data_IF_851616729768
#
_entry.id   IF_851616729768
#
_cell.length_a   1.000
_cell.length_b   1.000
_cell.length_c   1.000
_cell.angle_alpha   90.00
_cell.angle_beta   90.00
_cell.angle_gamma   90.00
#
_symmetry.space_group_name_H-M   'P 1'
#
loop_
_entity.id
_entity.type
_entity.pdbx_description
1 polymer ?
#
# COMPACT_ATOMS: atom_id res chain seq x y z
N UNK A 1 20.54 -5.13 9.71
CA UNK A 1 19.76 -4.36 10.33
C UNK A 1 19.43 -3.64 9.13
N UNK A 2 18.09 -3.22 8.50
CA UNK A 2 17.68 -2.47 7.78
C UNK A 2 17.84 -0.97 7.78
N UNK A 3 18.20 0.02 7.08
CA UNK A 3 18.54 1.32 7.02
C UNK A 3 17.24 1.78 6.60
N UNK A 4 16.49 2.84 7.72
CA UNK A 4 15.28 3.02 7.54
C UNK A 4 15.47 4.93 6.60
N UNK A 5 14.89 4.56 5.78
CA UNK A 5 14.94 5.97 4.79
C UNK A 5 13.75 7.23 5.32
N UNK A 6 13.84 8.51 6.04
CA UNK A 6 13.39 9.31 6.17
C UNK A 6 12.34 10.29 5.31
N UNK A 7 11.88 10.92 5.98
CA UNK A 7 10.70 11.49 4.39
C UNK A 7 11.80 13.01 4.18
N UNK A 8 12.56 13.55 4.75
CA UNK A 8 13.15 15.05 4.19
C UNK A 8 14.07 14.24 3.05
N UNK A 9 14.75 13.65 2.62
CA UNK A 9 15.26 13.77 1.08
C UNK A 9 14.58 12.92 0.10
N UNK A 10 12.72 12.75 0.25
CA UNK A 10 11.76 12.42 -0.54
C UNK A 10 11.39 13.69 -0.74
N UNK A 11 11.04 14.51 0.16
CA UNK A 11 10.19 15.90 -0.05
C UNK A 11 11.50 16.79 -0.88
N UNK A 12 12.92 16.44 -0.40
CA UNK A 12 13.27 17.29 -1.37
C UNK A 12 13.52 17.19 -2.89
N UNK A 13 13.54 16.13 -3.04
CA UNK A 13 13.66 15.92 -4.57
C UNK A 13 12.28 15.32 -5.26
N UNK A 14 11.24 14.73 -4.56
CA UNK A 14 10.20 14.17 -5.29
C UNK A 14 9.26 15.14 -6.27
N UNK A 15 9.02 16.44 -6.31
CA UNK A 15 8.58 17.13 -7.35
C UNK A 15 9.52 17.28 -8.60
N UNK A 16 10.57 17.35 -8.42
CA UNK A 16 11.42 17.20 -9.58
C UNK A 16 11.72 16.37 -9.61
N UNK A 17 12.05 15.18 -9.15
CA UNK A 17 11.70 13.18 -10.27
C UNK A 17 10.18 13.55 -10.58
N UNK A 18 9.29 13.73 -10.40
CA UNK A 18 7.96 13.63 -10.40
C UNK A 18 7.89 14.39 -12.28
N UNK A 19 8.09 15.99 -11.80
CA UNK A 19 8.13 16.67 -13.11
C UNK A 19 9.29 16.08 -14.62
N UNK A 20 10.33 15.86 -14.03
CA UNK A 20 10.93 15.40 -14.96
C UNK A 20 10.87 14.56 -15.86
N UNK A 21 10.54 13.16 -14.61
CA UNK A 21 10.34 11.89 -15.14
C UNK A 21 9.47 11.65 -16.09
N UNK A 22 8.01 12.37 -15.94
CA UNK A 22 6.85 12.68 -16.45
C UNK A 22 6.87 13.18 -17.77
N UNK A 23 7.75 14.52 -18.37
CA UNK A 23 8.34 14.96 -19.09
C UNK A 23 9.15 13.56 -20.36
N UNK A 24 10.08 13.03 -19.47
CA UNK A 24 10.85 12.01 -20.29
C UNK A 24 9.90 10.93 -20.28
N UNK A 25 9.09 10.76 -19.94
CA UNK A 25 7.79 9.38 -20.24
C UNK A 25 7.43 9.85 -21.15
N UNK A 26 6.91 10.94 -21.25
CA UNK A 26 6.09 11.43 -22.56
C UNK A 26 6.46 11.51 -23.81
N UNK A 27 7.81 12.29 -23.46
CA UNK A 27 8.90 12.21 -24.98
C UNK A 27 9.25 11.02 -25.57
N UNK A 28 9.48 10.01 -24.52
CA UNK A 28 10.16 8.62 -25.03
C UNK A 28 8.07 8.08 -25.93
N UNK A 29 7.12 8.24 -25.07
CA UNK A 29 6.08 8.06 -25.90
C UNK A 29 5.60 8.36 -27.01
N UNK A 30 6.25 9.80 -27.56
CA UNK A 30 6.27 10.82 -28.92
C UNK A 30 6.96 9.78 -29.77
N UNK A 31 8.59 10.08 -29.41
CA UNK A 31 9.58 9.65 -30.23
C UNK A 31 9.42 8.14 -31.00
N UNK A 32 8.93 7.19 -29.72
CA UNK A 32 9.25 5.66 -29.87
C UNK A 32 10.42 5.02 -29.59
N UNK A 33 10.68 4.02 -30.74
CA UNK A 33 12.25 3.36 -30.49
C UNK A 33 13.19 4.15 -31.45
N UNK A 34 13.40 5.37 -30.75
CA UNK A 34 14.56 5.85 -31.99
C UNK A 34 16.13 6.23 -30.87
N UNK A 35 17.11 6.84 -31.06
CA UNK A 35 18.07 7.07 -29.87
C UNK A 35 17.89 8.25 -29.35
N UNK A 36 17.21 9.20 -29.31
CA UNK A 36 16.84 10.57 -28.77
C UNK A 36 15.67 9.49 -27.47
N UNK A 37 14.53 8.77 -28.17
CA UNK A 37 13.39 8.04 -27.63
C UNK A 37 14.01 7.30 -26.58
N UNK A 38 15.01 6.30 -26.92
CA UNK A 38 16.22 5.32 -25.96
C UNK A 38 16.80 6.15 -24.45
N UNK A 39 16.95 7.36 -25.77
CA UNK A 39 18.01 8.35 -24.06
C UNK A 39 16.83 8.51 -23.15
N UNK A 40 15.82 9.23 -23.47
CA UNK A 40 14.27 9.69 -22.78
C UNK A 40 14.50 8.79 -21.74
N UNK A 41 13.94 6.84 -22.26
CA UNK A 41 14.12 6.15 -21.26
C UNK A 41 14.84 5.51 -20.58
N UNK A 42 15.87 6.14 -21.03
CA UNK A 42 17.07 5.88 -19.55
C UNK A 42 17.47 7.14 -18.59
N UNK A 43 16.90 8.18 -19.60
CA UNK A 43 16.86 9.05 -17.95
C UNK A 43 15.72 9.06 -16.98
N UNK A 44 14.36 8.82 -17.89
CA UNK A 44 13.39 8.54 -17.09
C UNK A 44 13.52 7.08 -16.26
N UNK A 45 13.84 6.13 -16.63
CA UNK A 45 14.60 4.89 -15.34
C UNK A 45 15.26 5.32 -14.98
N UNK A 46 16.36 6.40 -14.58
CA UNK A 46 17.32 6.74 -13.61
C UNK A 46 16.53 7.29 -12.87
N UNK A 47 15.40 8.23 -13.02
CA UNK A 47 14.52 9.06 -12.04
C UNK A 47 13.39 8.04 -11.49
N UNK A 48 13.29 6.98 -11.75
CA UNK A 48 12.29 6.04 -11.26
C UNK A 48 12.91 4.99 -10.16
N UNK A 49 14.52 5.01 -10.35
CA UNK A 49 15.26 4.38 -9.81
C UNK A 49 15.59 5.00 -8.48
N UNK A 50 15.60 6.91 -8.16
CA UNK A 50 15.72 7.62 -7.71
C UNK A 50 14.62 7.29 -6.86
N UNK A 51 13.43 7.65 -7.20
CA UNK A 51 12.19 8.00 -6.74
C UNK A 51 12.31 7.23 -5.49
N UNK A 52 12.31 5.65 -6.05
CA UNK A 52 12.02 4.46 -5.41
C UNK A 52 12.92 4.27 -3.93
N UNK A 53 14.43 4.60 -4.47
CA UNK A 53 15.50 4.83 -3.33
C UNK A 53 14.63 5.54 -1.93
N UNK A 54 14.33 6.93 -2.53
CA UNK A 54 14.34 7.75 -1.97
C UNK A 54 12.61 7.46 -0.98
N UNK A 55 11.93 6.75 -1.13
CA UNK A 55 10.74 6.39 -0.71
C UNK A 55 10.83 6.16 0.87
N UNK A 56 10.12 7.19 2.01
CA UNK A 56 10.11 7.24 3.05
C UNK A 56 9.59 5.66 3.43
N UNK A 57 10.08 5.07 4.82
CA UNK A 57 9.74 4.27 5.61
C UNK A 57 8.71 4.53 6.53
N UNK A 58 7.31 4.13 6.53
CA UNK A 58 6.06 4.09 7.48
C UNK A 58 6.10 3.15 8.19
N UNK A 59 5.53 3.30 9.32
CA UNK A 59 5.23 2.48 10.11
C UNK A 59 4.08 1.82 9.98
N UNK A 60 3.40 0.92 8.92
CA UNK A 60 2.01 0.48 8.69
C UNK A 60 1.65 -0.46 9.85
N UNK A 61 2.38 -1.09 10.07
CA UNK A 61 1.91 -2.50 11.08
C UNK A 61 2.47 -2.39 12.24
N UNK A 62 2.25 -3.70 13.42
CA UNK A 62 3.23 -4.31 14.51
C UNK A 62 2.57 -5.98 13.76
N UNK A 63 3.61 -6.74 14.08
CA UNK A 63 2.91 -8.12 14.13
C UNK A 63 2.14 -8.60 15.19
N UNK A 64 1.08 -8.61 15.65
CA UNK A 64 0.30 -9.21 16.33
C UNK A 64 0.84 -10.64 16.87
N UNK A 65 2.13 -11.48 16.43
CA UNK A 65 2.32 -12.50 16.71
C UNK A 65 3.76 -12.19 17.26
N UNK A 66 4.83 -11.71 16.51
CA UNK A 66 6.10 -11.34 16.99
C UNK A 66 6.10 -9.92 17.72
N UNK A 67 5.49 -9.53 17.69
CA UNK A 67 5.75 -7.95 18.04
C UNK A 67 6.84 -7.39 17.12
N UNK A 68 6.94 -7.27 15.88
CA UNK A 68 7.99 -6.58 15.12
C UNK A 68 7.39 -5.78 14.14
N UNK A 69 8.08 -4.72 13.87
CA UNK A 69 7.19 -3.60 12.92
C UNK A 69 7.37 -3.82 11.88
N UNK A 70 6.08 -3.29 11.01
CA UNK A 70 6.37 -3.48 9.88
C UNK A 70 6.60 -1.59 9.19
N UNK A 71 7.93 -1.56 8.22
CA UNK A 71 8.12 -0.29 7.83
C UNK A 71 7.78 -0.72 6.69
N UNK A 72 7.08 0.24 5.85
CA UNK A 72 6.65 -0.13 4.13
C UNK A 72 7.07 1.04 3.35
N UNK A 73 7.73 1.45 2.20
CA UNK A 73 8.05 2.04 1.75
C UNK A 73 6.78 2.84 1.19
N UNK A 74 6.33 4.28 1.01
CA UNK A 74 4.95 4.77 1.07
C UNK A 74 5.23 6.56 0.54
N UNK A 75 4.31 6.58 -0.58
CA UNK A 75 4.62 8.14 -1.11
C UNK A 75 3.17 8.75 -0.17
N UNK A 76 4.13 9.56 1.17
CA UNK A 76 2.83 10.10 1.79
C UNK A 76 2.49 11.47 1.19
N UNK A 77 3.63 12.19 0.17
CA UNK A 77 2.98 13.33 -0.12
C UNK A 77 1.74 13.93 -0.88
N UNK A 78 1.14 13.03 -1.79
CA UNK A 78 0.12 13.09 -2.42
C UNK A 78 -0.16 11.72 -3.02
N UNK A 79 -1.60 11.68 -4.10
CA UNK A 79 -1.71 10.64 -4.76
C UNK A 79 -1.18 10.34 -5.90
N UNK A 80 -0.51 11.35 -6.49
CA UNK A 80 0.03 11.44 -7.67
C UNK A 80 1.42 11.73 -8.28
N UNK A 81 2.26 10.75 -6.82
CA UNK A 81 3.15 10.07 -6.84
C UNK A 81 3.28 8.82 -7.80
N UNK A 82 4.60 8.36 -8.27
CA UNK A 82 4.51 7.01 -8.97
C UNK A 82 4.04 5.67 -8.06
N UNK A 83 4.28 5.99 -6.81
CA UNK A 83 4.42 4.63 -6.05
C UNK A 83 2.28 4.31 -6.40
N UNK A 84 1.72 5.35 -6.52
CA UNK A 84 0.47 5.32 -6.24
C UNK A 84 -0.38 4.77 -7.71
N UNK A 85 0.46 4.62 -9.04
CA UNK A 85 0.07 4.55 -10.18
C UNK A 85 -0.16 2.57 -10.27
N UNK A 86 -1.54 2.51 -10.21
CA UNK A 86 -2.16 1.52 -9.95
C UNK A 86 -1.50 0.19 -10.66
N UNK A 87 -1.33 0.52 -12.36
CA UNK A 87 -0.61 -0.64 -13.26
C UNK A 87 0.74 -0.92 -12.88
N UNK A 88 1.64 0.21 -12.78
CA UNK A 88 3.10 0.09 -13.10
C UNK A 88 3.18 0.90 -11.60
N UNK A 89 3.35 0.80 -10.18
CA UNK A 89 3.55 1.59 -8.72
C UNK A 89 5.47 1.02 -8.74
N UNK A 90 6.15 2.32 -8.76
CA UNK A 90 7.19 2.47 -8.25
C UNK A 90 7.30 2.31 -6.89
N UNK A 91 7.64 1.40 -6.12
CA UNK A 91 8.39 0.80 -4.75
C UNK A 91 9.04 0.14 -4.43
N UNK A 92 10.48 0.11 -3.46
CA UNK A 92 10.78 -0.72 -2.96
C UNK A 92 10.53 -2.55 -2.60
N UNK A 93 11.13 -3.16 -3.22
CA UNK A 93 10.96 -4.77 -2.36
C UNK A 93 11.45 -4.56 -1.05
N UNK A 94 10.72 -4.44 -0.06
CA UNK A 94 12.08 -4.15 1.24
C UNK A 94 11.27 -5.67 2.15
N UNK A 95 12.38 -5.97 2.76
CA UNK A 95 11.52 -7.50 3.76
C UNK A 95 11.19 -7.02 4.63
N UNK A 96 9.66 -7.97 4.85
CA UNK A 96 8.68 -7.58 5.76
C UNK A 96 8.86 -9.08 6.55
N UNK A 97 8.18 -8.88 8.01
CA UNK A 97 8.44 -10.06 8.61
C UNK A 97 7.59 -11.86 8.39
N UNK A 98 8.07 -12.75 8.12
CA UNK A 98 7.88 -14.02 7.56
C UNK A 98 6.15 -14.21 8.26
N UNK A 99 5.48 -13.75 8.70
CA UNK A 99 4.20 -13.55 8.99
C UNK A 99 3.46 -12.73 8.21
N UNK A 100 3.96 -11.73 7.36
CA UNK A 100 3.39 -10.68 6.50
C UNK A 100 2.37 -11.26 5.47
N UNK A 101 1.62 -11.46 4.80
CA UNK A 101 0.77 -12.08 4.17
C UNK A 101 0.75 -11.07 2.64
N UNK A 102 -0.57 -9.79 3.00
CA UNK A 102 -1.27 -9.01 1.84
C UNK A 102 -1.17 -7.54 3.13
N UNK A 103 -1.01 -6.36 2.00
CA UNK A 103 -1.57 -5.15 2.85
C UNK A 103 -2.67 -4.47 1.85
N UNK A 104 -3.66 -4.34 2.13
CA UNK A 104 -5.06 -3.78 1.61
C UNK A 104 -5.12 -2.36 1.99
N UNK A 105 -5.55 -1.22 1.53
CA UNK A 105 -5.91 -0.17 1.82
C UNK A 105 -7.37 0.40 1.81
N UNK A 106 -7.65 1.74 2.51
CA UNK A 106 -8.89 2.44 1.91
C UNK A 106 -8.38 3.50 2.48
N UNK A 107 -8.49 5.07 1.63
CA UNK A 107 -8.46 6.48 1.60
C UNK A 107 -9.36 7.35 1.19
N UNK A 108 -9.49 7.91 2.36
CA UNK A 108 -10.47 8.68 2.20
C UNK A 108 -9.58 10.05 1.96
N UNK A 109 -10.11 10.47 0.68
CA UNK A 109 -9.64 12.08 0.21
C UNK A 109 -10.16 13.22 0.64
N UNK A 110 -9.73 14.34 1.21
CA UNK A 110 -9.77 15.32 1.83
C UNK A 110 -9.84 16.59 0.29
N UNK A 111 -10.73 16.61 -0.09
CA UNK A 111 -10.51 17.54 -2.01
C UNK A 111 -9.80 16.87 -2.88
N UNK A 112 -9.82 17.34 -3.88
CA UNK A 112 -9.24 16.56 -5.40
C UNK A 112 -7.62 16.39 -4.82
N UNK A 113 -7.52 15.29 -5.89
CA UNK A 113 -5.85 15.10 -5.50
C UNK A 113 -4.73 15.67 -6.59
N UNK A 114 -3.69 16.41 -6.42
CA UNK A 114 -2.85 16.09 -7.27
C UNK A 114 -2.98 15.80 -8.85
N UNK A 115 -2.60 16.27 -10.17
CA UNK A 115 -3.32 15.71 -11.53
C UNK A 115 -1.73 14.84 -11.65
N UNK A 116 -2.30 13.71 -12.28
CA UNK A 116 -1.57 12.27 -12.33
C UNK A 116 -1.73 11.72 -14.02
N UNK A 117 -1.01 11.63 -14.48
CA UNK A 117 -0.70 10.61 -15.84
C UNK A 117 -1.18 9.53 -15.90
N UNK A 118 -1.68 9.08 -14.87
CA UNK A 118 -2.13 7.09 -14.40
C UNK A 118 -3.11 7.29 -13.96
N UNK A 119 -4.25 6.04 -13.62
CA UNK A 119 -5.00 5.71 -12.97
C UNK A 119 -4.06 5.28 -11.57
N UNK A 120 -5.02 5.81 -10.53
CA UNK A 120 -4.68 5.59 -8.70
C UNK A 120 -5.71 4.50 -8.54
N UNK A 121 -5.50 3.73 -7.86
CA UNK A 121 -6.59 3.07 -6.65
C UNK A 121 -5.71 2.72 -5.40
N UNK A 122 -6.23 3.76 -4.61
CA UNK A 122 -6.35 4.03 -3.11
C UNK A 122 -7.21 3.96 -1.94
N UNK A 123 -8.54 2.96 -2.64
CA UNK A 123 -9.23 2.10 -2.05
C UNK A 123 -10.85 2.92 -1.81
N UNK A 124 -11.58 2.43 -1.12
CA UNK A 124 -12.31 2.89 -0.45
C UNK A 124 -12.33 4.17 0.39
N UNK A 125 -13.20 5.19 0.49
CA UNK A 125 -13.34 6.32 1.64
C UNK A 125 -13.22 6.03 3.28
N UNK A 126 -13.99 4.67 3.40
CA UNK A 126 -13.72 3.97 4.81
C UNK A 126 -12.76 2.70 4.52
N UNK A 127 -12.30 2.02 6.11
CA UNK A 127 -11.70 0.78 6.36
C UNK A 127 -12.42 -0.26 6.49
N UNK A 128 -11.78 -1.04 6.08
CA UNK A 128 -12.98 -2.43 5.66
C UNK A 128 -11.79 -4.01 6.05
N UNK A 129 -12.27 -5.14 5.57
CA UNK A 129 -11.78 -5.82 5.72
C UNK A 129 -11.78 -7.02 4.84
N UNK A 130 -10.89 -8.03 4.41
CA UNK A 130 -11.67 -8.82 3.98
C UNK A 130 -12.00 -10.70 4.89
N UNK A 131 -13.40 -10.59 4.99
CA UNK A 131 -13.93 -11.58 5.82
C UNK A 131 -13.40 -13.12 5.98
N UNK A 132 -13.52 -13.38 4.38
CA UNK A 132 -12.33 -14.83 4.06
C UNK A 132 -11.07 -15.00 4.67
N UNK A 133 -9.99 -14.17 4.04
CA UNK A 133 -9.13 -14.13 5.27
C UNK A 133 -9.05 -14.38 6.75
N UNK A 134 -10.03 -13.40 7.25
CA UNK A 134 -9.73 -12.99 8.92
C UNK A 134 -10.54 -14.67 10.24
N UNK A 135 -11.69 -15.25 9.13
CA UNK A 135 -11.89 -16.68 9.16
C UNK A 135 -11.12 -17.30 9.46
N UNK A 136 -9.99 -17.27 8.31
CA UNK A 136 -8.81 -18.25 8.76
C UNK A 136 -8.55 -18.30 10.41
N UNK A 137 -8.28 -19.57 10.83
CA UNK A 137 -7.73 -18.95 12.33
C UNK A 137 -6.85 -18.24 12.95
N UNK A 138 -5.76 -18.83 12.17
CA UNK A 138 -3.96 -18.01 12.25
C UNK A 138 -4.23 -17.01 11.86
N UNK A 139 -4.86 -16.27 11.24
CA UNK A 139 -5.31 -15.06 10.46
C UNK A 139 -5.34 -13.90 11.31
N UNK A 140 -4.97 -12.96 11.58
CA UNK A 140 -4.66 -11.35 12.16
C UNK A 140 -4.87 -10.39 11.14
N UNK A 141 -5.47 -9.40 11.18
CA UNK A 141 -5.35 -8.15 10.71
C UNK A 141 -4.98 -6.67 11.79
N UNK A 142 -4.58 -5.85 11.46
CA UNK A 142 -3.57 -4.82 11.94
C UNK A 142 -4.15 -3.50 10.89
N UNK A 143 -5.07 -2.89 11.23
CA UNK A 143 -5.58 -1.19 10.71
C UNK A 143 -4.74 -0.03 11.81
N UNK A 144 -4.13 0.26 10.47
CA UNK A 144 -3.32 1.96 11.38
C UNK A 144 -3.99 2.98 10.44
N UNK A 145 -3.74 4.09 10.99
CA UNK A 145 -4.23 5.41 9.93
C UNK A 145 -2.37 6.02 9.59
N UNK A 146 -2.05 6.46 8.30
CA UNK A 146 -1.36 6.99 7.89
C UNK A 146 -1.71 7.88 6.87
N UNK A 147 -1.11 9.43 7.25
CA UNK A 147 -1.27 10.81 6.58
C UNK A 147 -0.69 10.72 4.82
N UNK A 148 -1.41 11.09 3.78
CA UNK A 148 -1.12 10.96 2.42
C UNK A 148 -0.96 12.55 2.22
N UNK A 149 -0.62 13.56 2.45
CA UNK A 149 -0.96 14.76 1.67
C UNK A 149 -2.45 15.33 2.99
N UNK A 150 -3.19 16.00 2.27
CA UNK A 150 -4.36 16.56 2.79
C UNK A 150 -5.57 14.79 3.40
N UNK A 151 -4.74 13.63 2.65
CA UNK A 151 -5.74 12.99 2.56
C UNK A 151 -5.55 11.33 3.75
N UNK A 152 -6.38 11.12 4.14
CA UNK A 152 -6.09 10.01 5.09
C UNK A 152 -6.45 8.67 4.55
N UNK A 153 -5.66 7.67 5.14
CA UNK A 153 -5.35 6.45 4.17
C UNK A 153 -5.06 6.01 5.68
N UNK A 154 -6.22 4.65 5.44
CA UNK A 154 -6.02 3.23 6.29
C UNK A 154 -5.06 2.01 5.79
N UNK A 155 -3.83 1.07 5.64
CA UNK A 155 -3.17 0.32 5.52
C UNK A 155 -3.75 -0.86 6.49
N UNK A 156 -4.27 -1.65 5.90
CA UNK A 156 -4.80 -3.06 6.54
C UNK A 156 -3.90 -4.12 6.40
N UNK A 157 -2.97 -4.44 7.37
CA UNK A 157 -2.04 -5.35 6.92
C UNK A 157 -2.50 -7.24 7.65
N UNK A 158 -2.62 -7.85 7.00
CA UNK A 158 -2.82 -8.89 7.38
C UNK A 158 -1.64 -10.12 7.79
N UNK A 159 -1.61 -10.97 8.54
CA UNK A 159 -0.39 -11.57 9.08
C UNK A 159 -1.35 -12.87 9.23
N UNK A 160 -0.41 -13.83 9.23
CA UNK A 160 -0.51 -15.21 9.27
C UNK A 160 0.50 -15.81 10.47
N UNK A 161 0.31 -16.47 11.37
CA UNK A 161 1.04 -17.24 12.43
C UNK A 161 2.02 -18.43 12.10
N UNK A 162 1.37 -19.01 10.86
CA UNK A 162 2.51 -20.77 9.98
C UNK A 162 2.64 -20.10 8.81
N UNK A 163 2.23 -20.05 7.40
CA UNK A 163 2.23 -20.35 6.44
C UNK A 163 0.72 -20.15 5.90
N UNK A 164 1.32 -19.41 4.84
CA UNK A 164 -0.47 -18.68 3.52
C UNK A 164 -0.87 -19.88 3.85
N UNK A 165 -2.48 -20.01 3.96
CA UNK A 165 -3.50 -20.70 4.04
C UNK A 165 -3.51 -21.69 2.32
N UNK A 166 -3.88 -22.56 2.49
CA UNK A 166 -3.83 -23.22 0.97
C UNK A 166 -5.16 -22.68 0.08
N UNK A 167 -5.14 -22.02 -0.74
CA UNK A 167 -6.79 -21.95 -1.07
C UNK A 167 -7.20 -20.16 -1.27
N UNK A 168 -6.41 -19.17 -0.09
CA UNK A 168 -6.03 -17.99 0.14
C UNK A 168 -5.99 -17.31 -1.33
N UNK A 169 -7.22 -16.71 -2.11
CA UNK A 169 -6.64 -15.48 -3.02
C UNK A 169 -5.95 -14.38 -1.98
N UNK A 170 -4.32 -13.56 -3.03
CA UNK A 170 -4.25 -12.96 -2.42
C UNK A 170 -5.10 -11.28 -3.24
N UNK A 171 -4.74 -10.46 -2.57
CA UNK A 171 -5.37 -9.09 -3.44
C UNK A 171 -4.54 -8.36 -3.60
N UNK A 172 -4.56 -7.43 -4.74
CA UNK A 172 -3.28 -6.09 -4.38
C UNK A 172 -3.09 -5.74 -3.61
N UNK A 173 -1.51 -5.53 -3.28
CA UNK A 173 -1.05 -4.41 -2.42
C UNK A 173 -1.77 -2.94 -2.74
N UNK A 174 -1.92 -2.65 -1.57
CA UNK A 174 -2.34 -1.19 -1.41
C UNK A 174 -1.92 -0.21 -2.57
N UNK A 175 -2.51 0.35 -3.76
CA UNK A 175 -2.38 1.33 -4.45
C UNK A 175 -1.73 0.74 -6.21
N UNK A 176 -2.12 -0.58 -6.17
CA UNK A 176 -1.46 -1.48 -7.38
C UNK A 176 -2.50 -2.57 -7.46
N UNK A 177 -2.98 -2.50 -8.71
CA UNK A 177 -4.03 -3.36 -9.72
C UNK A 177 -3.08 -5.07 -9.32
N UNK A 178 -2.18 -5.15 -9.00
CA UNK A 178 -0.87 -6.22 -8.85
C UNK A 178 -0.76 -6.84 -7.48
N UNK A 179 -1.00 -8.05 -6.78
CA UNK A 179 0.22 -8.34 -5.84
C UNK A 179 1.45 -8.96 -5.90
N UNK A 180 2.28 -8.35 -4.94
CA UNK A 180 3.89 -9.01 -5.26
C UNK A 180 3.43 -10.11 -5.03
N UNK A 181 3.76 -11.52 -5.62
CA UNK A 181 4.16 -12.57 -4.88
C UNK A 181 5.46 -13.02 -4.58
N UNK A 182 5.63 -12.46 -2.96
CA UNK A 182 7.16 -12.95 -2.34
C UNK A 182 7.50 -14.25 -2.98
N UNK A 183 8.69 -14.47 -3.75
CA UNK A 183 9.06 -15.94 -4.43
C UNK A 183 10.37 -16.05 -3.25
N UNK A 184 10.23 -16.98 -2.16
CA UNK A 184 11.28 -17.24 -1.03
C UNK A 184 11.11 -18.99 -1.57
N UNK A 185 11.68 -19.44 -1.75
CA UNK A 185 13.17 -19.04 -2.85
C UNK A 185 13.11 -19.47 -4.32
N UNK A 186 13.42 -18.75 -5.28
CA UNK A 186 13.16 -18.77 -6.37
C UNK A 186 12.33 -19.32 -7.51
N UNK A 187 11.30 -18.71 -7.95
CA UNK A 187 11.25 -18.49 -9.37
C UNK A 187 9.64 -17.96 -9.25
N UNK A 188 9.40 -16.97 -10.48
CA UNK A 188 7.96 -16.54 -11.03
C UNK A 188 6.99 -17.82 -11.12
N UNK A 189 6.02 -17.78 -10.69
CA UNK A 189 5.41 -19.10 -10.98
C UNK A 189 4.26 -19.36 -12.00
N UNK A 190 3.53 -18.24 -11.90
CA UNK A 190 2.27 -17.84 -12.79
C UNK A 190 1.33 -16.55 -12.17
N UNK A 191 0.70 -16.11 -13.38
CA UNK A 191 -0.33 -15.26 -13.24
C UNK A 191 -1.32 -16.15 -12.67
N UNK A 192 -1.78 -15.94 -11.77
CA UNK A 192 -3.37 -16.60 -11.21
C UNK A 192 -4.29 -15.50 -11.85
N UNK A 193 -5.74 -15.71 -12.89
CA UNK A 193 -6.42 -14.79 -13.32
C UNK A 193 -7.29 -14.77 -12.02
N UNK A 194 -7.51 -15.68 -10.94
CA UNK A 194 -8.22 -15.63 -9.49
C UNK A 194 -8.22 -14.64 -9.00
N UNK A 195 -8.93 -13.52 -9.52
CA UNK A 195 -9.52 -12.21 -9.07
C UNK A 195 -10.92 -12.50 -8.32
N UNK A 196 -10.61 -13.77 -7.18
CA UNK A 196 -11.71 -13.44 -6.16
C UNK A 196 -11.49 -12.56 -5.42
N UNK A 197 -12.40 -10.99 -5.95
CA UNK A 197 -12.12 -10.04 -4.74
C UNK A 197 -12.74 -10.92 -3.59
N UNK A 198 -12.56 -11.35 -2.65
CA UNK A 198 -12.84 -11.11 -0.99
C UNK A 198 -14.02 -10.13 -0.78
N UNK A 199 -14.48 -10.64 -0.59
CA UNK A 199 -15.90 -9.07 -0.32
C UNK A 199 -15.34 -8.30 0.80
N UNK A 200 -15.44 -7.01 0.62
CA UNK A 200 -14.84 -6.07 1.30
C UNK A 200 -16.05 -6.23 2.66
N UNK A 201 -15.63 -6.53 3.90
CA UNK A 201 -16.58 -6.34 5.00
C UNK A 201 -16.10 -5.19 5.44
N UNK A 202 -17.21 -3.85 5.48
CA UNK A 202 -17.16 -2.67 6.43
C UNK A 202 -17.68 -2.93 7.66
N UNK A 203 -17.82 -3.69 8.09
CA UNK A 203 -18.44 -4.01 9.96
C UNK A 203 -17.65 -4.09 10.44
N UNK A 204 -16.74 -3.46 11.24
CA UNK A 204 -15.26 -3.68 11.38
C UNK A 204 -15.76 -4.27 12.97
N UNK A 205 -16.71 -4.06 13.71
CA UNK A 205 -16.97 -4.72 14.69
C UNK A 205 -16.98 -5.84 15.64
N UNK A 206 -17.57 -6.50 14.93
CA UNK A 206 -17.29 -8.53 15.43
C UNK A 206 -15.46 -8.32 14.42
N UNK A 207 -15.01 -8.44 14.33
CA UNK A 207 -13.28 -8.36 13.99
C UNK A 207 -13.01 -7.89 14.93
N UNK A 208 -12.78 -6.41 15.25
CA UNK A 208 -12.22 -5.89 16.78
C UNK A 208 -12.71 -6.63 17.79
N UNK A 209 -13.72 -7.10 18.34
CA UNK A 209 -14.66 -7.58 19.61
C UNK A 209 -13.30 -9.20 19.53
N UNK A 210 -13.57 -10.42 18.25
CA UNK A 210 -12.96 -11.39 17.95
C UNK A 210 -11.66 -11.38 18.82
N UNK A 211 -10.99 -9.66 18.31
CA UNK A 211 -9.60 -9.96 18.56
C UNK A 211 -9.00 -10.46 16.99
N UNK A 212 -9.50 -10.56 16.16
CA UNK A 212 -9.20 -10.78 15.00
C UNK A 212 -8.67 -9.54 14.01
N UNK A 213 -9.09 -8.65 14.12
CA UNK A 213 -8.81 -7.16 13.80
C UNK A 213 -7.91 -6.42 14.90
N UNK A 214 -6.76 -6.65 14.82
CA UNK A 214 -6.45 -5.67 16.03
C UNK A 214 -6.09 -4.13 15.24
N UNK A 215 -5.69 -2.67 16.32
CA UNK A 215 -5.99 -1.59 15.54
C UNK A 215 -4.81 -1.10 16.38
N UNK A 216 -4.12 0.08 15.60
CA UNK A 216 -3.11 1.11 16.26
C UNK A 216 -3.67 2.99 16.05
N UNK A 217 -3.69 3.32 17.64
CA UNK A 217 -4.20 4.60 17.13
C UNK A 217 -3.53 5.46 16.23
N UNK A 218 -4.29 6.67 15.55
CA UNK A 218 -3.58 7.41 14.84
C UNK A 218 -2.77 8.45 15.85
N UNK A 219 -1.61 8.27 14.82
CA UNK A 219 -0.47 9.42 15.46
C UNK A 219 0.42 8.60 16.50
N UNK A 220 0.01 7.39 17.07
CA UNK A 220 1.18 6.52 17.55
C UNK A 220 2.22 6.04 16.72
N UNK A 221 3.05 6.79 17.04
CA UNK A 221 4.64 6.29 16.14
C UNK A 221 5.32 4.84 17.10
N UNK A 222 4.79 4.33 18.41
CA UNK A 222 5.41 3.23 19.01
C UNK A 222 4.22 2.24 18.44
N UNK A 223 3.41 2.19 17.82
CA UNK A 223 2.50 1.34 17.26
C UNK A 223 2.13 0.12 18.15
N UNK A 224 1.66 0.89 19.23
CA UNK A 224 0.92 -0.09 20.29
C UNK A 224 -0.30 -0.61 19.60
N UNK A 225 -0.31 -2.24 19.21
CA UNK A 225 -1.60 -3.05 19.53
C UNK A 225 -2.75 -2.83 20.40
N UNK A 226 -4.00 -2.63 19.71
CA UNK A 226 -4.97 -2.26 20.34
C UNK A 226 -5.88 -3.64 20.10
N UNK A 227 -6.96 -4.18 21.18
CA UNK A 227 -7.92 -5.47 20.62
C UNK A 227 -9.32 -4.77 21.45
N UNK A 228 -10.37 -5.16 20.48
CA UNK A 228 -11.57 -4.71 20.77
C UNK A 228 -12.17 -3.36 19.84
N UNK A 229 -13.49 -3.38 20.00
CA UNK A 229 -13.89 -2.24 19.50
C UNK A 229 -14.44 -1.14 20.37
N UNK A 230 -13.93 -0.94 21.57
CA UNK A 230 -13.79 0.17 22.68
C UNK A 230 -13.06 1.01 21.98
N UNK A 231 -13.47 2.54 21.74
CA UNK A 231 -12.71 3.58 21.58
C UNK A 231 -11.47 3.42 19.67
N UNK A 232 -12.14 2.78 19.34
CA UNK A 232 -11.48 2.57 18.02
C UNK A 232 -12.19 3.50 17.19
N UNK A 233 -11.02 4.10 16.33
CA UNK A 233 -11.42 5.47 15.70
C UNK A 233 -11.72 5.00 14.58
N UNK A 234 -11.57 4.13 13.71
CA UNK A 234 -11.84 2.92 12.36
C UNK A 234 -13.80 2.40 12.35
N UNK A 235 -14.10 2.73 13.54
CA UNK A 235 -15.50 2.73 13.39
C UNK A 235 -16.05 3.53 12.68
N UNK A 236 -17.47 3.51 12.12
CA UNK A 236 -18.49 4.68 11.60
C UNK A 236 -18.25 5.54 11.00
N UNK A 237 -17.05 5.45 10.01
CA UNK A 237 -16.65 6.66 9.36
C UNK A 237 -17.53 6.71 8.86
N UNK A 238 -17.69 7.99 8.23
CA UNK A 238 -18.17 8.70 6.81
C UNK A 238 -17.61 8.33 5.85
N UNK A 239 -18.50 8.02 4.29
CA UNK A 239 -17.75 7.81 3.30
C UNK A 239 -18.17 7.10 2.41
N UNK A 240 -17.75 6.57 0.91
CA UNK A 240 -18.50 5.46 0.33
C UNK A 240 -17.95 4.57 0.29
N UNK A 241 -18.57 2.90 0.15
CA UNK A 241 -18.26 1.63 0.62
C UNK A 241 -18.09 1.17 -0.61
N UNK A 242 -17.46 1.85 -1.81
CA UNK A 242 -17.31 1.30 -2.96
C UNK A 242 -15.75 1.54 -3.48
N UNK A 243 -14.84 0.80 -4.10
CA UNK A 243 -13.08 0.91 -5.08
C UNK A 243 -13.80 1.95 -5.75
N UNK A 244 -13.13 3.37 -5.77
CA UNK A 244 -13.34 3.97 -6.63
C UNK A 244 -12.16 4.19 -7.79
N UNK A 245 -12.43 3.15 -8.84
CA UNK A 245 -10.98 3.46 -9.53
C UNK A 245 -10.65 4.71 -10.41
N UNK A 246 -11.14 5.47 -10.15
CA UNK A 246 -10.97 6.93 -11.29
C UNK A 246 -10.62 8.00 -10.25
N UNK A 247 -9.33 8.78 -9.93
CA UNK A 247 -9.00 10.19 -9.78
C UNK A 247 -7.69 10.16 -11.02
#
# INVERSE_FOLDING_TARGET
MRKIVGIEPFLAERAGLLTEGNRLAAEYKRLGATEEGFAAYRGFSALHARYQELLPDIVVSRCPFTAQLVYWPLDTVDVDGWFWNARNPVRRTDPVPHTWLLMGGAMRLDGPPAPAPFDRWVGPDVPYVYAEALDHPEMRAVISEVRVGPHTGWPITYHCSVHRPRGLALEPVWGSEHYDVAAAPRRYAAWDDNWHMNTPDFDLRPWLDSGKLLWIAPGDTTATLRTGSTDCPYLDLPGTRKYNPQF
#
